data_IF_814800787183
#
_entry.id   IF_814800787183
#
_cell.length_a   1.000
_cell.length_b   1.000
_cell.length_c   1.000
_cell.angle_alpha   90.00
_cell.angle_beta   90.00
_cell.angle_gamma   90.00
#
_symmetry.space_group_name_H-M   'P 1'
#
loop_
_entity.id
_entity.type
_entity.pdbx_description
1 polymer ?
#
# COMPACT_ATOMS: atom_id res chain seq x y z
N UNK A 1 0.29 -20.05 -11.83
CA UNK A 1 1.49 -19.22 -10.28
C UNK A 1 0.08 -18.32 -10.01
N UNK A 2 -0.50 -18.60 -8.69
CA UNK A 2 -1.44 -17.14 -8.42
C UNK A 2 -1.46 -16.07 -8.82
N UNK A 3 -2.42 -15.96 -9.70
CA UNK A 3 -2.53 -14.53 -10.16
C UNK A 3 -2.87 -13.17 -9.57
N UNK A 4 -2.98 -13.44 -8.25
CA UNK A 4 -3.21 -11.98 -7.34
C UNK A 4 -1.95 -11.53 -6.96
N UNK A 5 -0.60 -11.96 -7.26
CA UNK A 5 0.65 -11.05 -6.91
C UNK A 5 1.16 -10.83 -7.93
N UNK A 6 1.85 -9.26 -7.59
CA UNK A 6 2.76 -9.33 -9.59
C UNK A 6 3.38 -9.78 -9.56
N UNK A 7 3.41 -10.11 -10.71
CA UNK A 7 4.02 -11.61 -11.40
C UNK A 7 5.39 -10.79 -11.89
N UNK A 8 5.20 -9.51 -12.29
CA UNK A 8 6.06 -8.49 -13.13
C UNK A 8 6.88 -7.59 -11.98
N UNK A 9 6.66 -7.28 -11.12
CA UNK A 9 7.87 -6.43 -9.64
C UNK A 9 7.71 -7.37 -8.83
N UNK A 10 8.74 -7.98 -8.48
CA UNK A 10 9.00 -8.34 -7.32
C UNK A 10 8.97 -8.06 -5.93
N UNK A 11 9.46 -6.57 -5.98
CA UNK A 11 9.01 -5.36 -5.11
C UNK A 11 7.66 -5.35 -4.47
N UNK A 12 6.81 -5.06 -5.77
CA UNK A 12 5.62 -4.86 -5.29
C UNK A 12 4.82 -6.32 -4.50
N UNK A 13 5.10 -7.25 -5.29
CA UNK A 13 4.50 -8.13 -4.41
C UNK A 13 5.21 -8.85 -3.16
N UNK A 14 6.47 -8.49 -2.89
CA UNK A 14 7.11 -8.20 -1.57
C UNK A 14 5.59 -7.15 -0.57
N UNK A 15 5.76 -6.04 -1.26
CA UNK A 15 4.93 -4.86 -0.04
C UNK A 15 3.47 -5.50 -0.14
N UNK A 16 2.77 -6.78 -1.04
CA UNK A 16 1.26 -6.76 -1.11
C UNK A 16 1.47 -8.15 0.29
N UNK A 17 2.32 -8.65 0.44
CA UNK A 17 3.03 -9.67 1.30
C UNK A 17 2.94 -8.67 2.76
N UNK A 18 3.68 -8.08 2.62
CA UNK A 18 3.88 -6.81 4.21
C UNK A 18 2.43 -6.21 4.30
N UNK A 19 2.04 -5.55 3.71
CA UNK A 19 0.63 -4.93 3.66
C UNK A 19 -0.90 -6.00 4.05
N UNK A 20 -0.43 -6.91 3.95
CA UNK A 20 -1.30 -8.41 4.02
C UNK A 20 -0.98 -8.73 4.96
N UNK A 21 0.40 -8.41 5.89
CA UNK A 21 0.61 -9.50 7.27
C UNK A 21 0.39 -8.17 7.87
N UNK A 22 0.79 -6.78 7.62
CA UNK A 22 0.14 -5.86 8.58
C UNK A 22 -1.41 -5.48 9.14
N UNK A 23 -1.84 -6.10 7.97
CA UNK A 23 -3.51 -5.92 7.98
C UNK A 23 -4.50 -6.62 9.16
N UNK A 24 -3.71 -8.56 8.51
CA UNK A 24 -3.70 -9.58 9.64
C UNK A 24 -3.70 -8.42 11.16
N UNK A 25 -2.55 -8.43 10.83
CA UNK A 25 -2.15 -7.46 12.13
C UNK A 25 -3.12 -6.64 13.06
N UNK A 26 -3.22 -5.44 12.35
CA UNK A 26 -4.29 -4.60 12.60
C UNK A 26 -5.58 -5.30 13.12
N UNK A 27 -5.91 -5.94 12.09
CA UNK A 27 -7.35 -6.71 12.34
C UNK A 27 -7.13 -7.67 13.69
N UNK A 28 -6.43 -8.23 13.90
CA UNK A 28 -6.43 -8.93 15.08
C UNK A 28 -6.13 -8.13 16.31
N UNK A 29 -5.74 -7.11 16.65
CA UNK A 29 -5.40 -5.84 17.29
C UNK A 29 -6.99 -5.27 17.69
N UNK A 30 -7.93 -4.72 16.70
CA UNK A 30 -9.31 -5.05 16.60
C UNK A 30 -10.08 -5.29 17.35
N UNK A 31 -10.13 -6.85 16.75
CA UNK A 31 -10.51 -7.94 17.57
C UNK A 31 -10.84 -8.24 19.20
N UNK A 32 -9.37 -8.30 19.21
CA UNK A 32 -8.99 -8.60 20.76
C UNK A 32 -8.81 -7.33 21.65
N UNK A 33 -8.71 -5.72 21.27
CA UNK A 33 -8.95 -4.84 22.13
C UNK A 33 -10.07 -3.55 20.67
N UNK A 34 -11.44 -3.89 21.04
CA UNK A 34 -11.82 -2.97 20.39
C UNK A 34 -11.94 -1.47 20.24
N UNK A 35 -11.63 -1.11 21.78
CA UNK A 35 -10.85 0.31 22.09
C UNK A 35 -10.02 0.96 20.91
N UNK A 36 -9.06 0.30 20.29
CA UNK A 36 -8.62 0.69 19.51
C UNK A 36 -8.94 1.05 17.81
N UNK A 37 -10.26 0.89 17.38
CA UNK A 37 -11.10 0.98 16.38
C UNK A 37 -11.15 1.79 15.28
N UNK A 38 -10.86 3.40 15.92
CA UNK A 38 -10.39 4.07 15.46
C UNK A 38 -8.96 4.37 15.01
N UNK A 39 -8.26 3.59 15.87
CA UNK A 39 -7.17 4.16 15.24
C UNK A 39 -6.39 2.93 14.27
N UNK A 40 -6.97 1.73 14.58
CA UNK A 40 -6.36 0.60 13.62
C UNK A 40 -7.60 0.37 12.11
N UNK A 41 -8.75 0.88 12.36
CA UNK A 41 -9.70 1.20 11.25
C UNK A 41 -9.27 1.57 9.49
N UNK A 42 -8.57 3.05 10.14
CA UNK A 42 -7.58 3.74 8.65
C UNK A 42 -6.73 3.07 8.54
N UNK A 43 -5.98 2.22 9.53
CA UNK A 43 -4.58 1.23 8.64
C UNK A 43 -5.49 0.33 8.26
N UNK A 44 -6.59 -0.38 8.13
CA UNK A 44 -6.90 -1.53 8.23
C UNK A 44 -7.11 -1.17 6.25
N UNK A 45 -7.92 -0.16 6.39
CA UNK A 45 -8.39 0.36 5.13
C UNK A 45 -7.50 0.61 4.53
N UNK A 46 -6.04 1.25 4.53
CA UNK A 46 -4.86 1.73 3.55
C UNK A 46 -4.34 0.31 3.32
N UNK A 47 -4.47 -0.63 4.39
CA UNK A 47 -3.44 -1.81 4.27
C UNK A 47 -3.89 -2.67 3.21
N UNK A 48 -5.42 -2.85 2.87
CA UNK A 48 -6.25 -3.47 2.11
C UNK A 48 -5.73 -2.67 0.75
N UNK A 49 -6.25 -1.78 0.71
CA UNK A 49 -5.71 -0.54 -0.62
C UNK A 49 -4.73 -0.85 -1.29
N UNK A 50 -3.69 -0.55 -0.25
CA UNK A 50 -2.31 -0.84 -0.85
C UNK A 50 -2.10 -2.80 -1.16
N UNK A 51 -2.49 -3.60 -0.57
CA UNK A 51 -2.45 -4.93 -0.90
C UNK A 51 -2.95 -5.03 -2.29
N UNK A 52 -3.94 -4.07 -2.47
CA UNK A 52 -5.14 -3.58 -4.03
C UNK A 52 -4.28 -3.29 -4.97
N UNK A 53 -3.88 -2.25 -4.88
CA UNK A 53 -3.26 -1.03 -5.38
C UNK A 53 -1.49 -1.52 -5.84
N UNK A 54 -1.10 -2.42 -5.38
CA UNK A 54 0.31 -3.52 -5.48
C UNK A 54 -0.22 -4.73 -6.36
N UNK A 55 -1.19 -4.96 -6.58
CA UNK A 55 -1.57 -6.25 -7.13
C UNK A 55 -1.09 -5.69 -9.24
N UNK A 56 -2.02 -4.79 -9.41
CA UNK A 56 -1.89 -4.45 -11.16
C UNK A 56 -2.30 -2.94 -11.58
N UNK A 57 -2.54 -2.03 -10.57
CA UNK A 57 -2.60 -0.99 -10.86
C UNK A 57 -1.33 0.23 -11.11
N UNK A 58 -1.93 -0.05 -12.70
CA UNK A 58 -1.36 0.42 -13.56
C UNK A 58 -0.98 1.91 -13.84
N UNK A 59 -1.75 2.88 -13.47
CA UNK A 59 -2.35 4.55 -14.09
C UNK A 59 -2.07 5.46 -12.64
N UNK A 60 -1.42 6.38 -13.23
CA UNK A 60 -0.83 7.51 -12.43
C UNK A 60 -1.38 8.22 -11.72
N UNK A 61 -2.52 8.30 -11.98
CA UNK A 61 -3.60 9.22 -10.79
C UNK A 61 -3.83 8.22 -9.58
N UNK A 62 -3.92 6.89 -10.15
CA UNK A 62 -4.11 5.77 -8.96
C UNK A 62 -2.88 6.01 -7.91
N UNK A 63 -1.63 5.45 -8.73
CA UNK A 63 -0.31 5.70 -7.91
C UNK A 63 -0.10 7.46 -6.94
N UNK A 64 -0.27 7.99 -7.71
CA UNK A 64 -0.34 9.36 -6.89
C UNK A 64 -1.22 9.73 -5.95
N UNK A 65 -2.51 8.99 -5.81
CA UNK A 65 -3.65 8.89 -5.39
C UNK A 65 -3.46 7.89 -3.81
N UNK A 66 -2.53 7.14 -4.42
CA UNK A 66 -2.38 5.90 -3.32
C UNK A 66 -0.85 6.66 -2.02
N UNK A 67 -0.38 7.29 -3.28
CA UNK A 67 0.70 8.29 -2.63
C UNK A 67 0.33 9.00 -1.14
N UNK A 68 -0.45 9.71 -1.74
CA UNK A 68 -1.26 10.88 -0.85
C UNK A 68 -2.00 10.13 0.43
N UNK A 69 -2.57 8.82 0.21
CA UNK A 69 -3.65 8.42 0.72
C UNK A 69 -2.29 8.05 1.89
N UNK A 70 -1.25 7.57 1.53
CA UNK A 70 -0.23 7.28 2.94
C UNK A 70 0.49 8.25 3.35
N UNK A 71 0.64 9.60 2.80
CA UNK A 71 1.44 10.70 3.25
C UNK A 71 0.36 11.22 4.53
N UNK A 72 -1.08 11.03 4.31
CA UNK A 72 -2.34 10.89 4.81
C UNK A 72 -2.03 10.11 6.28
N UNK A 73 -1.90 8.69 6.02
CA UNK A 73 -1.59 7.77 7.53
C UNK A 73 -0.73 8.28 8.26
N UNK A 74 0.30 8.49 7.48
CA UNK A 74 1.41 9.23 8.27
C UNK A 74 1.28 10.52 9.28
N UNK A 75 0.45 11.42 8.20
CA UNK A 75 0.56 11.94 9.87
C UNK A 75 -0.74 11.81 10.37
N UNK A 76 -1.53 10.74 9.84
CA UNK A 76 -2.68 10.63 11.22
C UNK A 76 -1.56 9.90 12.21
N UNK A 77 -0.67 8.98 11.93
CA UNK A 77 0.27 8.50 13.06
C UNK A 77 0.91 9.47 13.67
N UNK A 78 1.55 10.55 13.15
CA UNK A 78 2.24 12.02 14.08
C UNK A 78 0.98 12.13 14.60
N UNK A 79 -0.04 12.63 14.12
CA UNK A 79 -0.88 13.20 15.21
C UNK A 79 -1.01 12.37 16.26
N UNK A 80 -1.75 11.29 16.54
CA UNK A 80 -1.64 10.23 17.61
C UNK A 80 -0.80 10.23 18.65
N UNK A 81 0.58 10.29 18.12
CA UNK A 81 1.92 10.17 18.84
C UNK A 81 1.36 11.71 19.06
N UNK A 82 1.83 12.55 18.51
CA UNK A 82 1.99 14.22 19.44
C UNK A 82 0.87 14.56 20.23
N UNK A 83 -0.59 14.30 19.80
CA UNK A 83 -1.79 14.60 21.25
C UNK A 83 -1.72 13.78 22.17
N UNK A 84 -0.88 12.37 21.91
CA UNK A 84 -0.81 11.72 23.32
C UNK A 84 -2.29 11.10 23.19
N UNK A 85 -3.14 10.91 22.34
CA UNK A 85 -4.40 10.08 21.81
C UNK A 85 -4.24 8.80 21.19
N UNK A 86 -2.93 8.46 21.29
CA UNK A 86 -2.86 7.16 20.68
C UNK A 86 -2.80 5.71 21.91
N UNK A 87 -3.54 4.84 21.46
CA UNK A 87 -3.53 3.47 22.24
C UNK A 87 -2.67 2.92 22.32
N UNK A 88 -1.91 3.02 20.71
CA UNK A 88 -1.04 1.76 20.38
C UNK A 88 0.94 2.16 20.85
N UNK A 89 1.15 1.87 21.50
CA UNK A 89 2.79 1.58 21.83
C UNK A 89 4.14 2.35 20.75
N UNK A 90 4.39 2.91 21.42
CA UNK A 90 5.62 3.93 19.99
C UNK A 90 6.07 2.79 19.46
N UNK A 91 6.25 1.70 19.30
CA UNK A 91 7.16 0.68 18.39
C UNK A 91 6.37 -0.19 17.09
N UNK A 92 4.76 0.14 17.56
CA UNK A 92 3.30 -0.18 16.46
C UNK A 92 3.25 1.10 15.44
N UNK A 93 3.56 2.29 16.98
CA UNK A 93 3.14 3.55 15.24
C UNK A 93 4.44 3.85 14.68
N UNK A 94 5.36 3.48 15.41
CA UNK A 94 7.06 3.49 14.34
C UNK A 94 7.11 2.55 13.41
N UNK A 95 6.44 1.32 13.38
CA UNK A 95 6.00 0.53 12.27
C UNK A 95 4.63 1.00 11.58
N UNK A 96 4.30 1.62 12.08
CA UNK A 96 2.98 1.84 11.09
C UNK A 96 3.34 3.13 10.35
N UNK A 97 4.54 4.29 10.46
CA UNK A 97 5.21 5.21 10.15
C UNK A 97 6.14 4.80 8.77
N UNK A 98 6.86 3.87 9.15
CA UNK A 98 7.65 3.32 8.22
C UNK A 98 6.74 2.74 7.10
N UNK A 99 5.40 1.47 7.22
CA UNK A 99 5.27 0.99 6.41
C UNK A 99 4.47 1.80 5.36
N UNK A 100 3.80 2.85 6.42
CA UNK A 100 3.12 4.52 5.17
C UNK A 100 4.14 4.89 4.52
N UNK A 101 5.43 5.50 4.96
CA UNK A 101 6.12 5.59 4.02
C UNK A 101 6.74 4.90 2.97
N UNK A 102 6.85 3.63 3.45
CA UNK A 102 7.27 2.73 2.72
C UNK A 102 6.59 2.57 1.22
N UNK A 103 5.08 2.40 2.09
CA UNK A 103 4.12 2.50 0.41
C UNK A 103 3.76 4.17 -0.04
N UNK A 104 3.84 4.88 0.22
CA UNK A 104 4.59 6.09 -0.54
C UNK A 104 5.43 6.01 -1.66
N UNK A 105 6.74 5.65 -1.21
CA UNK A 105 8.26 5.54 -1.96
C UNK A 105 7.56 4.48 -3.13
N UNK A 106 6.49 3.50 -2.39
CA UNK A 106 6.78 2.24 -3.74
C UNK A 106 5.68 2.74 -4.57
N UNK A 107 4.70 3.83 -4.45
CA UNK A 107 3.61 3.88 -5.40
C UNK A 107 4.35 4.99 -6.64
N UNK A 108 5.53 5.64 -6.06
CA UNK A 108 6.39 6.69 -6.72
C UNK A 108 7.06 6.01 -7.89
N UNK A 109 7.60 5.26 -6.85
CA UNK A 109 8.92 4.47 -7.70
C UNK A 109 9.27 3.36 -8.01
N UNK A 110 8.23 2.58 -7.87
CA UNK A 110 8.05 1.45 -8.62
C UNK A 110 6.96 1.67 -9.02
N UNK A 111 6.54 2.39 -9.93
CA UNK A 111 5.52 2.12 -11.22
C UNK A 111 5.75 1.00 -12.33
N UNK A 112 4.38 0.34 -12.15
CA UNK A 112 4.49 -0.48 -13.39
C UNK A 112 4.82 0.26 -14.85
N UNK A 113 5.63 0.01 -15.21
CA UNK A 113 6.12 0.03 -16.72
C UNK A 113 5.14 -0.56 -17.59
N UNK A 114 3.98 -0.25 -18.24
CA UNK A 114 3.00 -1.13 -19.26
C UNK A 114 4.33 -1.58 -20.53
N UNK A 115 4.72 -2.54 -20.65
CA UNK A 115 5.15 -3.53 -21.51
C UNK A 115 4.05 -3.86 -22.70
N UNK A 116 3.07 -2.56 -23.12
CA UNK A 116 2.10 -2.98 -23.91
C UNK A 116 1.75 -2.26 -25.26
N UNK A 117 2.29 -1.70 -25.76
CA UNK A 117 1.85 -0.62 -26.88
C UNK A 117 3.35 -0.58 -27.90
N UNK A 118 4.38 -1.38 -28.09
CA UNK A 118 5.55 -1.81 -28.87
C UNK A 118 4.66 -2.99 -29.57
N UNK A 119 3.91 -4.03 -28.96
CA UNK A 119 3.59 -5.20 -29.88
C UNK A 119 2.11 -4.60 -30.77
N UNK A 120 2.09 -3.83 -30.79
CA UNK A 120 0.44 -3.06 -31.22
C UNK A 120 1.39 -2.70 -32.28
N UNK A 121 1.93 -1.61 -32.10
CA UNK A 121 2.95 -0.89 -33.29
C UNK A 121 3.72 -1.83 -34.11
N UNK A 122 4.65 -2.62 -33.82
CA UNK A 122 5.32 -3.69 -34.35
C UNK A 122 4.79 -4.98 -35.44
N UNK A 123 3.69 -5.01 -35.02
CA UNK A 123 2.43 -5.84 -35.44
C UNK A 123 2.06 -5.17 -36.38
N UNK A 124 1.27 -4.19 -36.56
CA UNK A 124 0.35 -2.93 -37.94
C UNK A 124 1.36 -2.91 -38.61
N UNK A 125 3.25 -2.77 -38.48
CA UNK A 125 4.42 -2.13 -39.09
C UNK A 125 4.58 -3.19 -39.98
N UNK A 126 4.41 -4.54 -39.41
CA UNK A 126 4.57 -5.91 -40.52
C UNK A 126 3.72 -6.34 -41.65
N UNK A 127 2.72 -5.32 -41.35
CA UNK A 127 1.57 -5.88 -41.93
C UNK A 127 0.94 -4.61 -43.17
N UNK A 128 2.05 -4.06 -43.46
CA UNK A 128 2.19 -2.54 -44.02
C UNK A 128 3.40 -2.67 -45.11
#
# INVERSE_FOLDING_TARGET
>A
MFGFFNAENKWRAAMQITNGLALMFAAYNLLSNPETVWENGFDIAMCALNVVTFSSNDNALSSIGNCALNFTGLGTVYAGVTSGCTVNPLTVNAGKAVLHLTNAVTSICYKYEPKQEETASEALRKTM
#
